data_IF_627892091883
#
_entry.id   IF_627892091883
#
_cell.length_a   1.000
_cell.length_b   1.000
_cell.length_c   1.000
_cell.angle_alpha   90.00
_cell.angle_beta   90.00
_cell.angle_gamma   90.00
#
_symmetry.space_group_name_H-M   'P 1'
#
loop_
_entity.id
_entity.type
_entity.pdbx_description
1 polymer ?
#
# COMPACT_ATOMS: atom_id res chain seq x y z
N UNK A 1 30.92 -21.69 13.98
CA UNK A 1 30.08 -21.61 13.21
C UNK A 1 29.62 -21.58 12.13
N UNK A 2 29.32 -22.44 11.44
CA UNK A 2 28.49 -22.25 9.55
C UNK A 2 27.44 -20.65 9.43
N UNK A 3 28.30 -20.05 8.93
CA UNK A 3 27.66 -18.88 8.40
C UNK A 3 26.39 -19.40 6.92
N UNK A 4 25.90 -18.77 7.42
CA UNK A 4 24.49 -18.61 5.91
C UNK A 4 24.13 -18.09 4.90
N UNK A 5 23.76 -18.38 3.74
CA UNK A 5 23.71 -16.79 2.83
C UNK A 5 21.72 -16.90 1.99
N UNK A 6 20.74 -16.24 2.28
CA UNK A 6 19.83 -16.87 2.11
C UNK A 6 19.61 -15.70 1.42
N UNK A 7 19.46 -16.05 -0.31
CA UNK A 7 18.73 -14.82 -1.24
C UNK A 7 17.49 -15.37 -2.07
N UNK A 8 17.11 -14.28 -1.84
CA UNK A 8 14.72 -14.22 -2.34
C UNK A 8 15.01 -13.40 -3.34
N UNK A 9 14.64 -13.83 -4.21
CA UNK A 9 13.86 -13.44 -5.22
C UNK A 9 12.32 -13.12 -4.95
N UNK A 10 11.92 -11.81 -4.52
CA UNK A 10 10.51 -11.40 -4.77
C UNK A 10 9.69 -11.14 -5.75
N UNK A 11 8.49 -12.10 -5.51
CA UNK A 11 7.20 -11.88 -6.68
C UNK A 11 5.95 -11.53 -5.65
N UNK A 12 5.07 -11.02 -6.95
CA UNK A 12 3.96 -10.29 -5.82
C UNK A 12 3.52 -11.64 -4.79
N UNK A 13 2.96 -13.26 -5.47
CA UNK A 13 2.28 -13.75 -4.63
C UNK A 13 3.02 -15.01 -3.90
N UNK A 14 4.13 -15.19 -4.30
CA UNK A 14 5.02 -16.33 -3.86
C UNK A 14 6.34 -15.60 -4.18
N UNK A 15 7.97 -16.05 -3.15
CA UNK A 15 8.87 -15.75 -3.22
C UNK A 15 9.90 -17.03 -3.45
N UNK A 16 10.77 -17.29 -4.28
CA UNK A 16 11.88 -18.13 -4.60
C UNK A 16 13.14 -17.95 -3.45
N UNK A 17 13.60 -19.18 -3.27
CA UNK A 17 14.49 -18.41 -2.37
C UNK A 17 16.01 -20.04 -2.38
N UNK A 18 16.99 -19.23 -2.26
CA UNK A 18 18.14 -20.47 -1.98
C UNK A 18 19.09 -20.23 -0.99
N UNK A 19 19.61 -21.51 -0.78
CA UNK A 19 20.44 -20.96 0.69
C UNK A 19 21.89 -21.39 0.32
N UNK A 20 22.81 -21.00 0.78
CA UNK A 20 24.21 -21.37 0.67
C UNK A 20 25.22 -21.13 1.90
N UNK A 21 26.13 -22.25 1.81
CA UNK A 21 26.96 -22.38 3.16
C UNK A 21 27.97 -21.36 2.89
N UNK A 22 28.59 -20.88 3.99
CA UNK A 22 30.34 -20.00 3.89
C UNK A 22 30.80 -20.74 2.45
N UNK A 23 31.04 -22.87 2.87
CA UNK A 23 32.02 -22.99 2.06
C UNK A 23 31.52 -23.33 0.67
N UNK A 24 30.31 -22.25 0.25
CA UNK A 24 30.11 -22.42 -0.89
C UNK A 24 29.02 -23.44 -1.63
N UNK A 25 28.97 -24.33 -0.67
CA UNK A 25 27.59 -25.23 -0.82
C UNK A 25 26.15 -25.13 -0.72
N UNK A 26 25.72 -25.53 -1.45
CA UNK A 26 24.39 -25.25 -1.63
C UNK A 26 23.32 -26.54 -0.52
N UNK A 27 22.95 -25.74 0.59
CA UNK A 27 22.16 -26.47 1.39
C UNK A 27 20.84 -27.02 1.16
N UNK A 28 20.14 -25.32 0.71
CA UNK A 28 18.98 -25.90 -0.39
C UNK A 28 18.58 -25.09 -1.36
N UNK A 29 18.64 -25.74 -2.52
CA UNK A 29 18.76 -25.80 -3.98
C UNK A 29 17.98 -24.32 -4.28
N UNK A 30 16.39 -24.91 -4.17
CA UNK A 30 15.79 -23.87 -4.71
C UNK A 30 14.16 -24.28 -3.48
N UNK A 31 13.63 -23.20 -2.82
CA UNK A 31 12.67 -23.55 -2.08
C UNK A 31 11.45 -22.37 -2.81
N UNK A 32 9.83 -22.46 -2.76
CA UNK A 32 9.53 -21.27 -2.98
C UNK A 32 8.11 -21.21 -1.90
N UNK A 33 7.91 -20.21 -1.40
CA UNK A 33 7.28 -19.58 -0.53
C UNK A 33 6.16 -19.06 -0.41
N UNK A 34 4.85 -18.72 -0.59
CA UNK A 34 3.43 -18.02 -0.56
C UNK A 34 4.27 -16.76 0.18
N UNK A 35 3.28 -15.27 0.09
CA UNK A 35 3.62 -14.24 0.23
C UNK A 35 2.15 -14.04 1.26
N UNK A 36 2.33 -15.18 1.83
CA UNK A 36 1.16 -14.81 3.52
C UNK A 36 1.89 -15.20 4.53
N UNK A 37 1.11 -16.25 5.41
CA UNK A 37 1.61 -16.14 6.63
C UNK A 37 2.13 -17.42 6.60
N UNK A 38 1.17 -18.66 6.42
CA UNK A 38 2.08 -19.72 6.30
C UNK A 38 2.92 -20.02 5.63
N UNK A 39 3.31 -19.35 4.71
CA UNK A 39 4.62 -19.29 3.37
C UNK A 39 5.66 -18.87 4.61
N UNK A 40 5.67 -17.39 5.46
CA UNK A 40 6.57 -17.17 6.08
C UNK A 40 6.64 -18.19 7.10
N UNK A 41 6.17 -18.73 7.63
CA UNK A 41 6.42 -19.90 8.86
C UNK A 41 7.22 -21.00 8.25
N UNK A 42 6.73 -21.64 7.36
CA UNK A 42 7.56 -22.43 6.33
C UNK A 42 8.84 -21.93 6.17
N UNK A 43 9.02 -20.60 5.74
CA UNK A 43 10.86 -20.02 6.03
C UNK A 43 11.20 -20.53 6.99
N UNK A 44 10.58 -19.69 8.33
CA UNK A 44 10.81 -19.42 9.44
C UNK A 44 11.63 -21.43 10.32
N UNK A 45 10.84 -21.98 9.65
CA UNK A 45 11.12 -23.21 10.30
C UNK A 45 12.31 -23.96 9.38
N UNK A 46 12.61 -23.77 8.51
CA UNK A 46 13.74 -23.81 7.29
C UNK A 46 14.99 -22.77 8.37
N UNK A 47 14.54 -21.64 8.44
CA UNK A 47 15.64 -20.91 8.72
C UNK A 47 16.37 -21.15 10.45
N UNK A 48 15.11 -21.76 11.31
CA UNK A 48 15.89 -22.35 12.54
C UNK A 48 16.36 -23.43 12.93
N UNK A 49 16.18 -24.17 11.50
CA UNK A 49 17.01 -25.50 11.67
C UNK A 49 18.19 -25.18 11.14
N UNK A 50 18.51 -24.78 10.68
CA UNK A 50 20.22 -24.30 10.10
C UNK A 50 20.62 -23.61 11.01
N UNK A 51 20.86 -22.31 11.76
CA UNK A 51 21.12 -21.89 12.86
C UNK A 51 20.47 -20.89 13.53
N UNK A 52 21.64 -20.43 14.63
CA UNK A 52 21.00 -19.08 14.83
C UNK A 52 20.65 -17.65 13.69
N UNK A 53 19.55 -16.83 14.38
CA UNK A 53 19.60 -15.57 13.36
C UNK A 53 21.10 -14.51 13.27
N UNK A 54 21.81 -15.13 13.73
CA UNK A 54 23.40 -13.81 13.39
C UNK A 54 23.87 -14.48 12.79
N UNK A 55 24.24 -16.20 12.46
CA UNK A 55 24.73 -16.76 11.72
C UNK A 55 23.56 -16.67 10.50
N UNK A 56 22.89 -15.70 10.15
CA UNK A 56 22.03 -16.46 8.71
C UNK A 56 22.03 -14.89 8.52
N UNK A 57 22.81 -14.29 7.23
CA UNK A 57 22.74 -13.25 5.85
C UNK A 57 21.63 -13.78 5.18
N UNK A 58 20.36 -12.93 5.16
CA UNK A 58 19.74 -12.56 4.19
C UNK A 58 19.33 -11.49 2.83
N UNK A 59 19.34 -11.33 1.97
CA UNK A 59 19.07 -10.73 1.08
C UNK A 59 18.33 -10.60 -0.07
N UNK A 60 17.66 -9.88 -1.01
CA UNK A 60 17.03 -9.68 -1.79
C UNK A 60 16.96 -8.47 -2.69
N UNK A 61 16.58 -8.47 -3.62
CA UNK A 61 16.17 -6.73 -4.41
C UNK A 61 15.27 -5.82 -3.99
N UNK A 62 15.18 -4.71 -3.87
CA UNK A 62 14.52 -3.72 -3.43
C UNK A 62 13.67 -3.85 -4.71
N UNK A 63 12.37 -4.62 -4.33
CA UNK A 63 11.11 -4.90 -4.99
C UNK A 63 9.58 -3.78 -4.57
N UNK A 64 9.91 -2.48 -4.95
CA UNK A 64 8.81 -1.71 -4.45
C UNK A 64 7.98 -2.23 -3.56
N UNK A 65 6.66 -2.26 -3.09
CA UNK A 65 5.86 -2.81 -2.59
C UNK A 65 5.37 -4.40 -1.86
N UNK A 66 6.17 -5.29 -2.79
CA UNK A 66 6.01 -6.70 -2.49
C UNK A 66 6.95 -7.26 -1.51
N UNK A 67 8.17 -6.55 -1.12
CA UNK A 67 9.23 -6.71 -0.14
C UNK A 67 8.41 -6.90 1.67
N UNK A 68 7.35 -5.65 1.27
CA UNK A 68 6.62 -5.13 2.52
C UNK A 68 6.74 -6.34 3.76
N UNK A 69 5.72 -7.17 3.29
CA UNK A 69 5.07 -8.39 4.03
C UNK A 69 6.27 -8.78 4.65
N UNK A 70 7.38 -9.50 3.62
CA UNK A 70 8.52 -10.00 4.07
C UNK A 70 9.53 -9.69 5.10
N UNK A 71 9.52 -8.02 4.85
CA UNK A 71 10.48 -7.34 5.79
C UNK A 71 9.88 -7.65 7.13
N UNK A 72 8.69 -7.30 7.50
CA UNK A 72 8.14 -7.09 8.43
C UNK A 72 7.86 -8.61 8.73
N UNK A 73 8.05 -9.88 8.40
CA UNK A 73 8.38 -11.09 8.82
C UNK A 73 9.65 -11.35 9.29
N UNK A 74 10.57 -10.69 8.51
CA UNK A 74 12.04 -11.10 9.17
C UNK A 74 12.23 -10.44 10.39
N UNK A 75 11.78 -8.63 10.45
CA UNK A 75 11.84 -7.95 11.86
C UNK A 75 11.54 -8.78 12.72
N UNK A 76 9.95 -9.14 12.78
CA UNK A 76 9.66 -9.72 13.99
C UNK A 76 9.92 -10.70 14.15
N UNK A 77 10.66 -11.58 13.36
CA UNK A 77 11.52 -12.96 13.48
C UNK A 77 13.20 -12.75 14.26
N UNK A 78 12.73 -11.36 14.31
CA UNK A 78 14.92 -11.15 15.00
C UNK A 78 16.02 -11.71 13.92
N UNK A 79 15.43 -11.54 12.48
CA UNK A 79 16.23 -11.72 11.75
C UNK A 79 16.80 -10.80 10.89
N UNK A 80 17.88 -10.21 10.78
CA UNK A 80 18.24 -9.22 9.76
C UNK A 80 18.31 -9.71 8.25
N UNK A 81 18.26 -8.33 7.45
CA UNK A 81 18.35 -8.64 5.98
C UNK A 81 18.67 -7.23 5.46
N UNK A 82 19.52 -7.54 3.79
CA UNK A 82 19.99 -6.44 3.50
C UNK A 82 19.28 -6.25 2.13
N UNK A 83 18.40 -5.09 1.89
CA UNK A 83 17.81 -4.94 0.71
C UNK A 83 19.60 -4.53 -0.85
N UNK A 84 18.90 -4.84 -1.73
CA UNK A 84 20.10 -5.05 -2.87
C UNK A 84 19.29 -4.26 -3.97
N UNK A 85 20.31 -3.13 -4.30
CA UNK A 85 19.99 -2.22 -5.47
C UNK A 85 19.79 -3.08 -6.65
N UNK A 86 18.70 -3.63 -7.41
CA UNK A 86 18.55 -4.52 -8.39
C UNK A 86 19.75 -4.34 -9.63
N UNK A 87 20.66 -2.77 -9.84
CA UNK A 87 21.21 -2.35 -10.70
C UNK A 87 22.38 -3.30 -10.44
N UNK A 88 22.69 -3.54 -9.35
CA UNK A 88 23.89 -4.41 -8.53
C UNK A 88 23.98 -6.10 -8.99
N UNK A 89 22.62 -6.63 -8.59
CA UNK A 89 22.39 -7.64 -9.04
C UNK A 89 22.71 -7.96 -10.41
N UNK A 90 22.17 -6.80 -11.21
CA UNK A 90 22.00 -7.43 -13.06
C UNK A 90 23.42 -7.13 -13.23
N UNK A 91 24.36 -5.99 -12.84
CA UNK A 91 26.19 -6.09 -13.08
C UNK A 91 26.34 -6.98 -12.55
N UNK A 92 26.15 -7.97 -11.42
CA UNK A 92 27.21 -9.17 -11.15
C UNK A 92 26.58 -10.43 -12.23
N UNK A 93 25.51 -10.24 -12.08
CA UNK A 93 24.88 -11.40 -13.60
C UNK A 93 25.73 -11.43 -14.98
N UNK A 94 25.94 -10.13 -15.18
CA UNK A 94 26.54 -9.91 -16.70
C UNK A 94 28.17 -10.46 -16.32
N UNK A 95 28.71 -9.92 -14.90
CA UNK A 95 30.53 -10.67 -14.77
C UNK A 95 30.71 -12.13 -15.05
N UNK A 96 29.66 -12.94 -14.67
CA UNK A 96 29.51 -14.24 -14.06
C UNK A 96 28.80 -14.85 -15.68
N UNK A 97 28.18 -14.47 -16.59
CA UNK A 97 28.03 -15.15 -17.77
C UNK A 97 27.93 -13.99 -18.61
N UNK A 98 28.39 -14.23 -20.06
CA UNK A 98 27.96 -13.77 -21.27
C UNK A 98 26.68 -14.11 -22.10
N UNK A 99 25.53 -15.69 -21.80
CA UNK A 99 24.75 -16.11 -21.86
C UNK A 99 23.47 -15.58 -21.35
N UNK A 100 22.50 -14.58 -21.63
CA UNK A 100 21.19 -14.72 -21.57
C UNK A 100 20.34 -15.53 -21.72
N UNK A 101 20.71 -16.79 -20.59
CA UNK A 101 19.90 -17.40 -20.09
C UNK A 101 18.55 -16.90 -19.08
N UNK A 102 17.33 -17.10 -19.78
CA UNK A 102 16.13 -16.86 -19.06
C UNK A 102 15.43 -17.81 -17.91
N UNK A 103 15.90 -18.03 -16.93
CA UNK A 103 15.51 -19.13 -15.76
C UNK A 103 15.47 -18.17 -14.83
N UNK A 104 14.36 -17.59 -14.19
CA UNK A 104 14.38 -17.03 -12.69
C UNK A 104 14.86 -18.30 -11.69
N UNK A 105 14.96 -19.65 -11.97
CA UNK A 105 16.17 -20.53 -11.08
C UNK A 105 17.87 -19.68 -10.46
N UNK A 106 17.97 -18.95 -11.22
CA UNK A 106 19.23 -18.20 -11.35
C UNK A 106 19.17 -17.04 -10.43
N UNK A 107 18.10 -16.44 -10.02
CA UNK A 107 18.29 -15.14 -9.66
C UNK A 107 18.26 -14.90 -8.38
N UNK A 108 17.40 -16.19 -7.24
CA UNK A 108 17.62 -16.41 -5.90
C UNK A 108 19.05 -16.57 -5.51
N UNK A 109 19.93 -17.86 -6.06
CA UNK A 109 21.01 -18.26 -5.77
C UNK A 109 22.11 -17.02 -6.36
N UNK A 110 22.02 -16.39 -7.55
CA UNK A 110 22.54 -15.16 -7.50
C UNK A 110 22.95 -14.24 -6.54
N UNK A 111 21.59 -13.82 -6.19
CA UNK A 111 21.21 -13.16 -4.81
C UNK A 111 22.01 -13.53 -3.46
N UNK A 112 22.30 -14.76 -3.38
CA UNK A 112 22.76 -15.36 -2.16
C UNK A 112 24.57 -15.16 -2.42
N UNK A 113 24.87 -15.74 -3.63
CA UNK A 113 26.73 -15.98 -3.97
C UNK A 113 26.79 -14.24 -4.12
N UNK A 114 25.81 -13.05 -4.18
CA UNK A 114 26.14 -11.74 -4.26
C UNK A 114 26.07 -11.59 -2.86
N UNK A 115 25.80 -11.81 -2.05
CA UNK A 115 26.11 -11.51 -0.44
C UNK A 115 26.94 -11.96 -0.12
N UNK A 116 28.05 -12.86 -0.19
CA UNK A 116 29.03 -13.73 -0.24
C UNK A 116 30.41 -12.77 -0.27
N UNK A 117 29.66 -12.08 -1.28
CA UNK A 117 31.27 -11.14 -1.95
C UNK A 117 31.63 -10.13 -1.47
N UNK A 118 30.12 -9.26 -0.51
CA UNK A 118 29.76 -8.11 -0.06
C UNK A 118 30.25 -7.74 1.21
N UNK A 119 30.07 -6.71 1.70
CA UNK A 119 29.98 -6.90 3.25
C UNK A 119 28.33 -6.48 3.95
N UNK A 120 28.15 -7.18 4.36
CA UNK A 120 26.65 -7.45 5.04
C UNK A 120 26.17 -6.11 6.17
N UNK A 121 25.31 -5.41 5.04
CA UNK A 121 24.64 -3.78 5.76
C UNK A 121 23.56 -4.26 5.65
N UNK A 122 22.55 -4.69 7.26
CA UNK A 122 21.65 -5.00 7.66
C UNK A 122 20.36 -3.51 7.62
N UNK A 123 19.37 -3.68 6.91
CA UNK A 123 18.39 -2.83 7.16
C UNK A 123 18.47 -2.43 8.31
N UNK A 124 18.18 -1.01 8.49
CA UNK A 124 17.91 -0.33 9.57
C UNK A 124 16.22 -0.78 10.48
N UNK A 125 16.58 -1.01 11.38
CA UNK A 125 15.37 -1.36 12.21
C UNK A 125 14.29 -0.23 12.52
N UNK A 126 12.99 -0.02 12.20
CA UNK A 126 12.19 1.04 12.31
C UNK A 126 11.94 1.43 11.06
N UNK A 127 12.60 1.17 10.25
CA UNK A 127 12.52 2.03 8.58
C UNK A 127 10.90 1.53 7.99
N UNK A 128 10.77 0.43 8.48
CA UNK A 128 9.07 0.12 8.31
C UNK A 128 7.98 1.21 8.91
N UNK A 129 7.80 1.99 10.06
CA UNK A 129 7.05 2.94 10.89
C UNK A 129 7.17 4.30 9.92
N UNK A 130 8.20 4.47 9.41
CA UNK A 130 8.83 5.78 8.69
C UNK A 130 8.54 5.21 7.41
N UNK A 131 8.31 4.81 6.76
CA UNK A 131 7.27 4.08 5.55
C UNK A 131 5.94 3.92 5.83
N UNK A 132 5.75 3.70 6.45
CA UNK A 132 4.10 3.20 6.37
C UNK A 132 3.76 4.48 7.07
N UNK A 133 4.21 5.40 7.54
CA UNK A 133 3.93 6.73 7.74
C UNK A 133 3.69 7.71 6.73
N UNK A 134 4.79 7.71 6.12
CA UNK A 134 4.85 8.12 4.68
C UNK A 134 4.10 7.67 3.63
N UNK A 135 3.78 6.72 3.52
CA UNK A 135 2.48 6.11 2.69
C UNK A 135 1.05 6.72 3.41
N UNK A 136 0.94 6.61 4.43
CA UNK A 136 -0.75 7.49 4.81
C UNK A 136 -0.88 8.42 5.08
N UNK A 137 0.43 9.28 5.19
CA UNK A 137 0.25 10.84 4.93
C UNK A 137 0.28 11.31 3.65
N UNK A 138 1.46 10.63 2.32
CA UNK A 138 0.76 10.49 1.00
C UNK A 138 -0.90 10.68 0.67
N UNK A 139 -1.15 9.28 1.17
CA UNK A 139 -2.52 8.71 0.86
C UNK A 139 -3.25 9.65 0.91
N UNK A 140 -3.30 10.62 2.60
CA UNK A 140 -4.35 11.52 3.07
C UNK A 140 -4.31 12.38 1.77
N UNK A 141 -3.17 13.15 1.43
CA UNK A 141 -2.94 14.27 0.54
C UNK A 141 -3.73 13.88 -0.43
N UNK A 142 -3.43 12.83 -1.11
CA UNK A 142 -4.09 12.22 -2.52
C UNK A 142 -5.87 12.24 -2.49
N UNK A 143 -5.97 11.73 -1.50
CA UNK A 143 -7.67 11.57 -1.02
C UNK A 143 -7.96 13.32 -0.74
N UNK A 144 -7.52 14.14 -0.26
CA UNK A 144 -7.66 15.80 0.20
C UNK A 144 -7.77 16.39 -1.86
N UNK A 145 -6.66 16.53 -2.02
CA UNK A 145 -6.36 16.58 -3.56
C UNK A 145 -8.22 15.90 -4.08
N UNK A 146 -8.14 14.71 -4.48
CA UNK A 146 -9.14 13.93 -5.08
C UNK A 146 -10.85 14.65 -4.77
N UNK A 147 -11.25 14.84 -3.32
CA UNK A 147 -11.99 15.46 -2.86
C UNK A 147 -12.20 16.67 -3.02
N UNK A 148 -11.23 17.63 -2.84
CA UNK A 148 -11.22 19.38 -3.62
C UNK A 148 -12.03 19.02 -5.24
N UNK A 149 -10.97 18.23 -6.20
CA UNK A 149 -11.35 18.06 -7.35
C UNK A 149 -12.26 17.99 -7.92
N UNK A 150 -13.10 16.99 -6.87
CA UNK A 150 -14.87 16.15 -6.98
C UNK A 150 -15.34 17.43 -6.31
N UNK A 151 -15.29 18.61 -5.46
CA UNK A 151 -16.12 20.16 -4.64
C UNK A 151 -16.32 20.60 -6.17
N UNK A 152 -14.93 20.69 -6.77
CA UNK A 152 -15.23 21.96 -8.01
C UNK A 152 -15.78 21.03 -9.28
N UNK A 153 -15.62 20.07 -9.25
CA UNK A 153 -17.22 19.17 -10.49
C UNK A 153 -18.44 19.39 -10.06
N UNK A 154 -19.11 19.33 -9.15
CA UNK A 154 -20.01 19.36 -8.45
C UNK A 154 -20.37 21.07 -8.67
N UNK A 155 -19.35 21.77 -8.16
CA UNK A 155 -19.50 23.06 -8.53
C UNK A 155 -20.23 23.58 -9.69
N UNK A 156 -19.81 23.01 -10.74
CA UNK A 156 -19.55 22.98 -11.96
C UNK A 156 -20.68 22.84 -12.95
N UNK A 157 -21.39 21.77 -12.22
CA UNK A 157 -22.86 21.20 -13.39
C UNK A 157 -23.25 22.01 -12.52
N UNK A 158 -23.12 22.07 -11.03
CA UNK A 158 -24.52 23.28 -10.17
C UNK A 158 -24.55 24.76 -10.74
N UNK A 159 -23.77 25.14 -11.30
CA UNK A 159 -23.72 26.45 -11.59
C UNK A 159 -24.30 26.20 -12.97
N UNK A 160 -24.82 25.12 -13.44
CA UNK A 160 -24.95 25.24 -15.11
C UNK A 160 -26.84 24.49 -14.29
N UNK A 161 -27.03 23.72 -13.43
CA UNK A 161 -28.16 23.17 -13.47
C UNK A 161 -29.01 23.74 -12.19
N UNK A 162 -28.50 24.50 -11.26
CA UNK A 162 -28.92 24.82 -10.60
C UNK A 162 -28.08 25.76 -9.06
N UNK A 163 -28.01 27.36 -9.99
CA UNK A 163 -26.73 27.82 -9.71
C UNK A 163 -27.38 28.57 -8.13
N UNK A 164 -28.15 28.62 -7.41
CA UNK A 164 -28.56 29.22 -6.61
C UNK A 164 -28.35 28.41 -5.37
N UNK A 165 -28.15 26.82 -5.63
CA UNK A 165 -28.13 25.72 -4.73
C UNK A 165 -26.70 26.38 -3.98
N UNK A 166 -25.50 26.72 -4.07
CA UNK A 166 -24.34 26.66 -3.58
C UNK A 166 -24.18 27.99 -2.71
N UNK A 167 -24.96 29.13 -2.99
CA UNK A 167 -25.26 30.43 -2.33
C UNK A 167 -25.67 30.01 -1.17
N UNK A 168 -26.89 29.66 -1.26
CA UNK A 168 -27.71 28.86 0.15
C UNK A 168 -27.44 28.20 1.07
N UNK A 169 -26.23 27.16 0.89
CA UNK A 169 -25.38 27.04 1.95
C UNK A 169 -23.80 27.43 2.20
N UNK A 170 -24.04 28.72 1.96
CA UNK A 170 -22.98 29.80 2.04
C UNK A 170 -21.81 29.77 1.60
N UNK A 171 -21.77 29.27 0.27
CA UNK A 171 -20.79 28.45 -0.82
C UNK A 171 -20.13 27.37 -0.22
N UNK A 172 -20.37 26.42 0.14
CA UNK A 172 -19.98 25.31 0.81
C UNK A 172 -20.95 24.12 0.90
N UNK A 173 -20.45 23.08 0.36
CA UNK A 173 -20.57 22.03 0.04
C UNK A 173 -21.14 20.96 1.18
N UNK A 174 -21.74 21.18 2.30
CA UNK A 174 -21.37 20.71 3.31
C UNK A 174 -22.25 19.00 3.37
N UNK A 175 -22.24 18.38 4.16
CA UNK A 175 -22.52 16.69 4.68
C UNK A 175 -24.08 16.90 4.20
N UNK A 176 -24.93 18.27 4.79
CA UNK A 176 -26.28 18.34 4.32
C UNK A 176 -26.82 18.55 3.02
N UNK A 177 -25.52 19.38 2.40
CA UNK A 177 -25.88 19.76 0.80
C UNK A 177 -25.44 18.52 0.43
N UNK A 178 -24.21 17.80 0.24
CA UNK A 178 -24.24 16.56 -0.45
C UNK A 178 -25.14 15.72 -0.20
N UNK A 179 -25.69 15.22 0.69
CA UNK A 179 -26.79 14.50 0.74
C UNK A 179 -28.31 14.50 0.30
N UNK A 180 -28.62 15.96 0.05
CA UNK A 180 -29.35 16.42 -0.73
C UNK A 180 -29.09 16.02 -2.36
N UNK A 181 -28.08 16.47 -2.49
CA UNK A 181 -27.99 16.25 -4.43
C UNK A 181 -27.73 14.83 -4.23
N UNK A 182 -27.42 13.70 -3.37
CA UNK A 182 -27.38 12.34 -3.35
C UNK A 182 -28.58 11.88 -3.63
N UNK A 183 -29.87 12.70 -2.92
CA UNK A 183 -31.24 11.58 -2.79
C UNK A 183 -31.94 12.02 -3.56
N UNK A 184 -31.72 13.70 -4.10
CA UNK A 184 -32.89 14.21 -4.89
C UNK A 184 -32.24 14.50 -6.03
N UNK A 185 -31.05 15.02 -6.33
CA UNK A 185 -30.26 14.93 -7.77
C UNK A 185 -30.64 16.11 -8.43
N UNK A 186 -32.13 17.35 -8.27
CA UNK A 186 -32.23 18.60 -9.20
C UNK A 186 -33.20 19.12 -7.93
N UNK A 187 -33.28 20.46 -8.28
CA UNK A 187 -34.07 21.58 -7.68
C UNK A 187 -35.31 21.16 -7.82
N UNK A 188 -36.28 19.99 -8.82
CA UNK A 188 -37.40 20.28 -8.90
C UNK A 188 -37.69 19.12 -7.95
N UNK A 189 -36.86 18.02 -7.79
CA UNK A 189 -36.64 16.89 -6.93
C UNK A 189 -36.79 17.17 -5.22
N UNK A 190 -35.36 18.21 -5.19
CA UNK A 190 -35.83 19.15 -3.97
C UNK A 190 -37.15 19.84 -3.48
N UNK A 191 -37.54 20.40 -4.44
CA UNK A 191 -39.19 21.19 -4.35
C UNK A 191 -39.93 20.12 -3.48
N UNK A 192 -39.91 18.76 -3.94
CA UNK A 192 -40.83 17.95 -3.81
C UNK A 192 -41.11 16.69 -2.48
N UNK A 193 -39.56 17.08 -1.55
CA UNK A 193 -39.44 16.53 -0.66
C UNK A 193 -41.02 16.22 -0.03
N UNK A 194 -40.77 15.26 0.86
CA UNK A 194 -42.06 15.18 2.10
C UNK A 194 -41.44 14.91 3.66
N UNK A 195 -42.15 14.97 4.41
CA UNK A 195 -42.32 15.23 5.83
C UNK A 195 -41.35 13.90 6.55
N UNK A 196 -41.13 12.98 6.22
CA UNK A 196 -40.22 11.41 6.39
C UNK A 196 -38.57 12.27 6.14
N UNK A 197 -38.43 12.78 4.76
CA UNK A 197 -37.74 13.50 4.31
C UNK A 197 -36.87 14.62 5.22
N UNK A 198 -37.70 15.25 5.40
CA UNK A 198 -37.38 16.48 6.63
C UNK A 198 -37.01 16.33 7.65
N UNK A 199 -37.50 15.02 8.40
CA UNK A 199 -36.55 14.66 9.87
C UNK A 199 -35.12 14.11 10.03
N UNK A 200 -35.32 13.30 7.99
CA UNK A 200 -33.78 12.45 8.25
C UNK A 200 -32.75 13.92 7.60
N UNK A 201 -33.19 14.75 7.22
CA UNK A 201 -32.38 16.33 6.67
C UNK A 201 -32.03 16.83 7.99
N UNK A 202 -33.14 16.65 9.25
CA UNK A 202 -32.74 17.63 10.64
C UNK A 202 -32.05 16.36 11.35
N UNK A 203 -31.95 15.48 10.99
CA UNK A 203 -30.31 14.30 11.98
C UNK A 203 -29.47 14.42 11.55
N UNK A 204 -29.05 14.75 10.24
CA UNK A 204 -28.13 14.79 9.44
C UNK A 204 -27.09 16.34 9.70
N UNK A 205 -28.05 17.50 9.47
CA UNK A 205 -27.88 18.67 9.90
C UNK A 205 -27.31 19.11 11.49
N UNK A 206 -27.86 18.12 12.27
CA UNK A 206 -28.15 18.22 13.57
C UNK A 206 -28.92 19.01 14.16
N UNK A 207 -30.02 19.10 13.59
CA UNK A 207 -31.12 20.37 14.25
C UNK A 207 -30.89 21.65 13.22
N UNK A 208 -29.89 21.74 12.49
CA UNK A 208 -29.80 23.19 11.96
C UNK A 208 -30.30 23.81 10.87
N UNK A 209 -30.84 22.03 10.43
CA UNK A 209 -31.79 22.85 8.69
C UNK A 209 -33.16 22.33 9.66
N UNK A 210 -33.72 23.93 10.02
CA UNK A 210 -35.25 23.92 9.92
C UNK A 210 -35.97 23.96 9.29
N UNK A 211 -37.32 23.99 9.66
CA UNK A 211 -38.39 23.93 8.58
C UNK A 211 -38.56 25.13 8.13
N UNK A 212 -38.17 26.47 8.44
CA UNK A 212 -38.02 27.99 7.80
C UNK A 212 -36.74 27.78 6.89
N UNK A 213 -35.70 27.22 7.10
CA UNK A 213 -35.10 26.55 5.91
C UNK A 213 -34.82 25.69 4.77
N UNK A 214 -36.13 25.04 5.16
CA UNK A 214 -36.20 23.82 4.35
C UNK A 214 -37.71 24.98 3.10
N UNK A 215 -38.36 25.47 3.63
CA UNK A 215 -39.41 26.02 2.64
C UNK A 215 -38.18 27.52 2.05
N UNK A 216 -37.65 27.64 2.38
CA UNK A 216 -36.66 29.11 1.62
C UNK A 216 -35.93 27.87 0.64
N UNK A 217 -35.08 26.97 0.63
CA UNK A 217 -34.73 26.05 -0.16
C UNK A 217 -35.99 25.62 -1.03
N UNK A 218 -36.68 25.22 -0.69
CA UNK A 218 -38.34 24.74 -1.80
C UNK A 218 -38.49 26.18 -2.94
N UNK A 219 -38.75 27.03 -1.93
CA UNK A 219 -39.21 28.30 -2.60
C UNK A 219 -37.42 28.94 -3.98
N UNK A 220 -36.04 28.60 -3.79
CA UNK A 220 -35.15 28.24 -4.31
C UNK A 220 -35.34 27.27 -5.62
N UNK A 221 -35.88 26.68 -5.62
CA UNK A 221 -35.90 25.29 -6.38
C UNK A 221 -36.95 25.71 -7.71
N UNK A 222 -38.02 26.85 -7.48
CA UNK A 222 -38.40 26.83 -8.37
C UNK A 222 -38.58 28.05 -9.18
#
# INVERSE_FOLDING_TARGET
MTMYFVGIDISKYKHDCCIISAANQKVVSKFTFKNDKSGFEQLNLILNSLSTPEDIKIGFESTAHYALNLELFLENANHSFMEINPVLIKDFKKSQTLRRTKTDSIDCELIARWLMTVEYKPHSKGFYHAYSLKSLTRLRDRLVRQRSFYLVKITNVLDHTFPEFKPFFHERLSKTALYLLENYGSAEKIARMNSASYEKLRSISRGKFSPPAVYSLERTCR
#
